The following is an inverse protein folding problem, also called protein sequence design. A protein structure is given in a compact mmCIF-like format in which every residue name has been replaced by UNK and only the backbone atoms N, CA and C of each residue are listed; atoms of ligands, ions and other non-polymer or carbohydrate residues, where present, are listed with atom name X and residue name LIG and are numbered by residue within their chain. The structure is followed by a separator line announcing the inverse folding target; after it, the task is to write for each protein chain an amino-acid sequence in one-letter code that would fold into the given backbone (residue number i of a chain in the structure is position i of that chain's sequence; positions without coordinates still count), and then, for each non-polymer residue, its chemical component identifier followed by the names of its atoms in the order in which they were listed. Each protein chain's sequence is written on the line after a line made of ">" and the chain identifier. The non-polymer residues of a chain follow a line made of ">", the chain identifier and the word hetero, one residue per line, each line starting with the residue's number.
data_IF_027575924456
#
_entry.id   IF_027575924456
#
_cell.length_a   1.000
_cell.length_b   1.000
_cell.length_c   1.000
_cell.angle_alpha   90.00
_cell.angle_beta   90.00
_cell.angle_gamma   90.00
#
_symmetry.space_group_name_H-M   'P 1'
#
loop_
_entity.id
_entity.type
_entity.pdbx_description
1 polymer ?
#
# COMPACT_ATOMS: atom_id res chain seq x y z
N UNK A 1 46.03 28.73 58.66
CA UNK A 1 47.30 28.31 58.55
C UNK A 1 47.99 26.80 59.14
N UNK A 2 48.75 25.98 58.74
CA UNK A 2 49.80 25.14 59.06
C UNK A 2 50.75 25.55 60.28
N UNK A 3 51.35 24.46 60.61
CA UNK A 3 52.62 24.48 61.54
C UNK A 3 53.82 25.48 60.78
N UNK A 4 53.91 25.53 59.41
CA UNK A 4 54.36 26.53 58.99
C UNK A 4 54.34 27.96 58.31
N UNK A 5 53.01 28.19 58.73
CA UNK A 5 52.68 29.02 58.34
C UNK A 5 51.78 29.49 56.90
N UNK A 6 51.91 28.54 56.28
CA UNK A 6 50.91 28.69 54.98
C UNK A 6 49.77 28.01 55.14
N UNK A 7 48.98 28.99 54.22
CA UNK A 7 47.49 28.62 54.12
C UNK A 7 46.84 27.90 53.15
N UNK A 8 46.09 27.04 54.14
CA UNK A 8 45.77 25.92 53.93
C UNK A 8 44.54 26.43 52.77
N UNK A 9 44.16 25.97 51.37
CA UNK A 9 42.77 26.72 51.10
C UNK A 9 42.00 25.49 51.00
N UNK A 10 40.78 25.13 51.23
CA UNK A 10 40.02 23.89 51.42
C UNK A 10 39.11 24.47 50.51
N UNK A 11 39.01 23.92 49.17
CA UNK A 11 37.35 24.12 48.66
C UNK A 11 36.79 22.38 48.56
N UNK A 12 35.20 22.96 49.32
CA UNK A 12 34.77 21.66 49.12
C UNK A 12 33.24 22.16 47.86
N UNK A 13 32.91 20.76 47.49
CA UNK A 13 32.27 20.95 46.37
C UNK A 13 30.75 20.37 47.08
N UNK A 14 29.93 20.43 46.87
CA UNK A 14 28.11 19.90 47.09
C UNK A 14 27.69 19.40 46.22
N UNK A 15 27.52 18.22 45.84
CA UNK A 15 26.39 18.03 44.68
C UNK A 15 24.93 17.95 45.41
N UNK A 16 23.87 18.61 45.27
CA UNK A 16 22.58 18.83 46.22
C UNK A 16 21.69 17.63 45.40
N UNK A 17 21.68 17.82 44.20
CA UNK A 17 20.53 17.17 43.23
C UNK A 17 21.23 16.10 42.86
N UNK A 18 20.43 15.14 42.08
CA UNK A 18 20.92 13.90 41.15
C UNK A 18 20.96 14.24 39.63
N UNK A 19 21.02 13.62 38.82
CA UNK A 19 20.94 13.88 37.28
C UNK A 19 19.63 14.00 36.71
N UNK A 20 18.06 13.34 38.13
CA UNK A 20 17.04 13.59 37.05
C UNK A 20 16.07 14.80 38.70
N UNK A 21 16.65 15.83 39.13
CA UNK A 21 16.61 16.83 39.83
C UNK A 21 16.56 16.74 41.25
N UNK A 22 16.00 15.48 41.97
CA UNK A 22 16.26 14.92 43.30
C UNK A 22 17.19 15.42 44.38
N UNK A 23 16.48 15.77 45.25
CA UNK A 23 17.74 16.47 46.23
C UNK A 23 18.27 15.26 47.08
N UNK A 24 19.65 15.44 47.03
CA UNK A 24 20.63 14.32 47.64
C UNK A 24 20.68 14.75 49.31
N UNK A 25 21.21 14.12 50.21
CA UNK A 25 21.94 14.28 51.02
C UNK A 25 23.27 15.42 50.54
N UNK A 26 23.75 16.35 51.39
CA UNK A 26 24.74 16.67 50.95
C UNK A 26 26.03 15.98 51.47
N UNK A 27 26.62 15.41 50.18
CA UNK A 27 27.75 14.93 50.24
C UNK A 27 28.98 16.03 50.14
N UNK A 28 30.50 15.70 50.59
CA UNK A 28 31.43 16.62 50.25
C UNK A 28 32.29 15.60 49.39
N UNK A 29 32.63 16.34 48.13
CA UNK A 29 33.51 15.79 46.91
C UNK A 29 35.15 15.57 48.09
N UNK A 30 35.77 14.81 47.88
CA UNK A 30 37.34 15.11 48.51
C UNK A 30 38.27 15.85 47.09
N UNK A 31 38.77 16.99 47.55
CA UNK A 31 39.45 17.74 46.97
C UNK A 31 40.33 16.96 45.62
N UNK A 32 40.28 16.16 46.30
CA UNK A 32 41.27 15.39 45.04
C UNK A 32 40.87 14.52 44.13
N UNK A 33 39.14 14.82 43.57
CA UNK A 33 38.42 14.29 42.81
C UNK A 33 37.46 15.48 41.84
N UNK A 34 37.56 15.16 40.94
CA UNK A 34 36.17 16.33 39.94
C UNK A 34 35.08 15.73 39.81
N UNK A 35 34.11 16.69 40.39
CA UNK A 35 33.28 16.91 40.46
C UNK A 35 32.40 16.88 38.92
N UNK A 36 31.57 16.03 38.65
CA UNK A 36 31.15 15.60 37.24
C UNK A 36 29.41 15.74 37.21
N UNK A 37 29.33 17.09 36.20
CA UNK A 37 27.70 17.83 36.29
C UNK A 37 27.15 16.89 34.77
N UNK A 38 26.44 16.37 34.57
CA UNK A 38 25.64 16.19 34.09
C UNK A 38 24.20 16.79 33.66
N UNK A 39 23.97 17.42 32.76
CA UNK A 39 22.96 18.29 32.33
C UNK A 39 22.04 17.38 31.46
N UNK A 40 20.88 16.82 31.57
CA UNK A 40 20.36 16.18 30.72
C UNK A 40 19.11 16.63 30.13
N UNK A 41 19.18 16.85 28.72
CA UNK A 41 18.28 17.96 28.18
C UNK A 41 17.15 16.78 27.44
N UNK A 42 15.64 17.42 27.74
CA UNK A 42 14.88 16.50 27.45
C UNK A 42 14.09 17.41 26.86
N UNK A 43 12.71 16.79 25.92
CA UNK A 43 12.02 17.53 24.93
C UNK A 43 10.72 16.45 24.74
N UNK A 44 9.92 17.08 24.89
CA UNK A 44 8.84 15.96 24.40
C UNK A 44 9.02 15.52 22.94
N UNK A 45 8.49 13.90 22.93
CA UNK A 45 8.52 13.62 21.83
C UNK A 45 7.40 13.65 21.21
N UNK A 46 7.43 13.64 19.89
CA UNK A 46 6.08 13.52 18.77
C UNK A 46 6.47 12.35 17.63
N UNK A 47 4.97 11.80 17.72
CA UNK A 47 4.71 10.53 16.97
C UNK A 47 3.63 10.82 15.79
N UNK A 48 4.29 10.46 14.68
CA UNK A 48 3.83 10.36 13.43
C UNK A 48 3.33 9.54 12.30
N UNK A 49 2.25 9.46 12.27
CA UNK A 49 1.44 8.39 11.54
C UNK A 49 1.45 8.63 10.09
N UNK A 50 1.61 7.74 9.53
CA UNK A 50 1.94 8.21 7.97
C UNK A 50 0.96 7.35 7.02
N UNK A 51 -0.02 7.51 6.59
CA UNK A 51 -0.92 7.14 5.58
C UNK A 51 -1.17 6.89 4.33
N UNK A 52 -1.54 6.42 3.84
CA UNK A 52 -1.90 6.41 2.10
C UNK A 52 -3.37 6.06 1.87
N UNK A 53 -3.70 6.02 0.33
CA UNK A 53 -5.29 5.68 0.17
C UNK A 53 -5.01 4.43 -0.51
N UNK A 54 -5.86 3.16 -1.04
CA UNK A 54 -5.95 1.90 -2.00
C UNK A 54 -7.19 2.32 -2.44
N UNK A 55 -7.01 2.43 -3.87
CA UNK A 55 -8.02 2.45 -4.73
C UNK A 55 -7.93 1.22 -5.75
N UNK A 56 -9.36 0.48 -6.00
CA UNK A 56 -9.82 -0.73 -6.62
C UNK A 56 -10.59 -0.50 -7.78
N UNK A 57 -10.32 -1.11 -9.12
CA UNK A 57 -10.84 -0.74 -10.28
C UNK A 57 -11.54 -2.06 -10.58
N UNK A 58 -12.10 -2.75 -10.61
CA UNK A 58 -13.08 -4.09 -10.93
C UNK A 58 -13.60 -3.73 -12.47
N UNK A 59 -13.26 -4.36 -13.11
CA UNK A 59 -13.89 -3.67 -14.78
C UNK A 59 -15.07 -5.50 -14.65
N UNK A 60 -14.71 -6.52 -13.93
CA UNK A 60 -16.10 -7.20 -13.89
C UNK A 60 -17.49 -7.04 -13.15
N UNK A 61 -17.23 -6.17 -11.86
CA UNK A 61 -17.89 -5.89 -10.81
C UNK A 61 -18.17 -7.07 -10.02
N UNK A 62 -17.15 -8.21 -10.06
CA UNK A 62 -17.57 -9.21 -8.84
C UNK A 62 -16.38 -9.66 -8.03
N UNK A 63 -15.65 -8.28 -8.06
CA UNK A 63 -14.38 -8.37 -6.87
C UNK A 63 -14.15 -6.87 -5.95
N UNK A 64 -15.13 -6.84 -5.07
CA UNK A 64 -14.18 -5.49 -4.09
C UNK A 64 -13.21 -5.54 -3.58
N UNK A 65 -12.85 -4.56 -3.28
CA UNK A 65 -12.07 -4.22 -2.23
C UNK A 65 -11.63 -5.25 -0.94
N UNK A 66 -10.85 -5.49 -0.68
CA UNK A 66 -11.41 -6.26 0.88
C UNK A 66 -9.71 -5.92 1.58
N UNK A 67 -10.33 -5.65 2.98
CA UNK A 67 -9.22 -5.20 3.77
C UNK A 67 -8.33 -6.60 3.92
N UNK A 68 -7.04 -5.78 4.09
CA UNK A 68 -6.00 -7.06 4.09
C UNK A 68 -5.08 -7.27 2.91
N UNK A 69 -6.15 -6.74 1.77
CA UNK A 69 -5.70 -7.34 0.58
C UNK A 69 -4.51 -7.01 -0.26
N UNK A 70 -3.96 -5.83 -0.09
CA UNK A 70 -2.56 -5.12 -0.58
C UNK A 70 -1.96 -4.94 0.84
N UNK A 71 -0.64 -5.04 0.56
CA UNK A 71 0.69 -4.65 1.37
C UNK A 71 0.85 -3.23 0.89
N UNK A 72 1.42 -2.54 1.62
CA UNK A 72 2.63 -1.38 1.46
C UNK A 72 3.70 -1.60 2.44
N UNK A 73 4.90 -0.72 2.30
CA UNK A 73 5.95 -0.86 2.97
C UNK A 73 6.71 0.47 2.79
N UNK A 74 6.99 1.08 4.51
CA UNK A 74 7.87 1.90 4.15
C UNK A 74 9.31 1.83 4.51
N UNK A 75 10.33 2.25 3.44
CA UNK A 75 11.83 1.92 3.63
C UNK A 75 12.28 2.84 3.93
N UNK A 76 12.86 3.28 5.09
CA UNK A 76 13.97 4.88 5.25
C UNK A 76 15.08 5.05 4.26
N UNK A 77 14.92 5.82 3.68
CA UNK A 77 16.74 6.35 2.71
C UNK A 77 17.36 6.97 3.34
N UNK A 78 17.12 7.81 4.16
CA UNK A 78 18.29 8.50 5.39
C UNK A 78 18.56 7.67 6.27
N UNK A 79 19.56 7.41 6.32
CA UNK A 79 20.57 6.40 7.38
C UNK A 79 19.87 6.51 8.69
N UNK A 80 19.97 5.69 9.56
CA UNK A 80 19.11 6.27 11.04
C UNK A 80 18.06 7.03 10.61
N UNK A 81 17.39 7.09 10.12
CA UNK A 81 15.99 7.12 10.13
C UNK A 81 14.90 6.40 11.13
N UNK A 82 14.01 6.50 12.25
CA UNK A 82 13.54 6.35 13.29
C UNK A 82 12.70 5.28 12.24
N UNK A 83 12.44 3.90 13.00
CA UNK A 83 11.47 3.54 12.36
C UNK A 83 10.14 3.03 13.72
N UNK A 84 8.74 2.62 13.76
CA UNK A 84 8.10 2.11 14.89
C UNK A 84 8.57 0.67 15.74
N UNK A 85 8.30 1.15 17.21
CA UNK A 85 9.07 0.31 17.53
C UNK A 85 8.76 -0.92 17.61
N UNK A 86 10.01 -2.07 17.30
CA UNK A 86 9.94 -3.26 17.03
C UNK A 86 10.30 -3.76 15.66
N UNK A 87 10.71 -2.85 14.68
CA UNK A 87 10.26 -2.83 13.23
C UNK A 87 11.70 -2.53 12.91
N UNK A 88 12.64 -3.20 12.16
CA UNK A 88 13.95 -2.96 11.17
C UNK A 88 14.02 -3.68 9.86
N UNK A 89 14.67 -2.01 9.10
CA UNK A 89 14.77 -2.22 7.94
C UNK A 89 13.64 -1.71 6.91
N UNK A 90 12.35 -2.07 7.78
CA UNK A 90 11.03 -1.29 7.09
C UNK A 90 9.99 -1.46 8.04
N UNK A 91 8.87 -0.97 7.78
CA UNK A 91 7.74 -1.03 8.26
C UNK A 91 6.50 -1.32 7.39
N UNK A 92 5.53 -2.24 7.77
CA UNK A 92 4.54 -2.62 6.54
C UNK A 92 3.34 -2.59 7.33
N UNK A 93 1.98 -2.08 5.96
CA UNK A 93 0.90 -1.89 6.86
C UNK A 93 -0.07 -2.37 5.93
N UNK A 94 -1.46 -3.08 6.02
CA UNK A 94 -2.10 -3.45 5.22
C UNK A 94 -3.04 -2.39 4.50
N UNK A 95 -4.24 -2.59 3.81
CA UNK A 95 -5.56 -1.81 3.56
C UNK A 95 -6.75 -2.12 4.36
N UNK A 96 -7.12 -0.97 4.92
CA UNK A 96 -8.92 -1.39 5.26
C UNK A 96 -9.58 -0.35 4.85
N UNK A 97 -10.34 -0.91 3.75
CA UNK A 97 -11.32 -0.42 2.58
C UNK A 97 -9.96 0.61 2.10
N UNK A 98 -10.23 1.85 1.84
CA UNK A 98 -9.41 2.44 1.09
C UNK A 98 -8.18 2.98 1.53
N UNK A 99 -8.50 2.76 3.28
CA UNK A 99 -7.44 3.40 3.82
C UNK A 99 -6.23 2.86 4.24
N UNK A 100 -5.10 3.06 4.20
CA UNK A 100 -3.77 2.70 4.65
C UNK A 100 -3.04 3.28 6.11
N UNK A 101 -2.97 2.72 7.48
CA UNK A 101 -2.38 3.55 8.06
C UNK A 101 -0.87 2.57 8.77
N UNK A 102 0.01 3.22 8.62
CA UNK A 102 0.80 2.75 9.52
C UNK A 102 1.25 2.87 11.12
N UNK A 103 1.94 2.15 11.82
CA UNK A 103 2.41 2.48 13.00
C UNK A 103 2.63 3.41 12.94
N UNK A 104 3.01 4.54 14.12
CA UNK A 104 3.84 5.60 14.35
C UNK A 104 4.88 5.03 14.57
N UNK A 105 5.61 6.48 13.89
CA UNK A 105 7.06 6.77 14.10
C UNK A 105 7.26 7.67 14.90
N UNK A 106 8.28 7.40 16.19
CA UNK A 106 8.27 8.48 16.99
C UNK A 106 9.39 8.83 17.03
N UNK A 107 9.71 10.48 16.84
CA UNK A 107 10.73 11.32 17.23
C UNK A 107 10.90 11.76 18.20
N UNK A 108 12.51 11.44 18.77
CA UNK A 108 13.00 11.55 20.13
C UNK A 108 13.50 13.43 20.37
N UNK A 109 14.36 13.80 20.98
CA UNK A 109 15.04 15.13 21.11
C UNK A 109 16.29 15.00 20.52
N UNK A 110 16.58 13.26 20.89
CA UNK A 110 17.85 13.12 20.31
C UNK A 110 18.05 12.76 18.48
N UNK A 111 16.51 12.53 17.94
CA UNK A 111 16.38 13.01 16.30
C UNK A 111 16.75 14.16 16.13
N UNK A 112 15.81 14.93 16.57
CA UNK A 112 15.89 16.55 16.43
C UNK A 112 17.19 17.23 17.22
N UNK A 113 18.27 16.48 17.34
CA UNK A 113 19.56 17.53 17.96
C UNK A 113 19.72 18.73 17.00
N UNK A 114 20.27 19.67 17.22
CA UNK A 114 20.85 20.66 16.50
C UNK A 114 19.55 21.20 15.60
N UNK A 115 18.39 20.75 15.46
CA UNK A 115 17.31 20.97 14.72
C UNK A 115 16.45 22.26 14.87
N UNK A 116 16.29 23.14 14.42
CA UNK A 116 15.72 24.15 14.45
C UNK A 116 14.24 24.77 13.38
N UNK A 117 13.27 25.50 13.97
CA UNK A 117 12.43 25.29 12.44
C UNK A 117 12.72 25.99 11.06
N UNK A 118 13.97 26.99 11.39
CA UNK A 118 14.86 27.40 10.13
C UNK A 118 15.57 26.83 9.83
N UNK A 119 16.15 25.70 10.29
CA UNK A 119 16.94 24.31 9.64
C UNK A 119 16.76 23.27 10.68
N UNK A 120 15.79 22.59 9.41
CA UNK A 120 15.08 21.27 10.44
C UNK A 120 16.00 19.95 9.87
N UNK A 121 15.94 18.97 10.83
CA UNK A 121 16.89 18.13 10.10
C UNK A 121 15.42 16.97 9.61
N UNK A 122 16.05 16.71 8.56
CA UNK A 122 15.03 15.79 6.88
C UNK A 122 15.32 14.33 7.01
N UNK A 123 14.29 13.67 7.68
CA UNK A 123 14.54 12.23 7.34
C UNK A 123 13.71 11.67 6.26
N UNK A 124 14.05 10.93 5.28
CA UNK A 124 12.90 10.54 4.14
C UNK A 124 13.41 9.02 4.09
N UNK A 125 11.81 8.53 3.66
CA UNK A 125 11.46 7.50 3.53
C UNK A 125 10.78 7.47 1.89
N UNK A 126 11.13 5.86 1.59
CA UNK A 126 10.51 5.31 0.31
C UNK A 126 8.93 4.64 0.70
N UNK A 127 8.28 4.64 0.49
CA UNK A 127 6.58 4.17 0.52
C UNK A 127 6.17 3.74 -1.15
N UNK A 128 5.72 1.97 -0.78
CA UNK A 128 5.05 1.85 -1.98
C UNK A 128 4.46 0.78 -1.68
N UNK A 129 3.83 0.03 -2.64
CA UNK A 129 2.74 -1.13 -2.75
C UNK A 129 3.93 -2.54 -2.75
N UNK A 130 4.00 -3.53 -2.29
CA UNK A 130 4.47 -4.74 -1.92
C UNK A 130 3.88 -5.83 -3.48
N UNK A 131 4.54 -5.30 -4.48
CA UNK A 131 4.24 -5.96 -5.37
C UNK A 131 4.18 -7.49 -5.54
N UNK A 132 3.10 -8.66 -5.84
CA UNK A 132 3.28 -9.83 -5.92
C UNK A 132 4.09 -10.13 -7.07
N UNK A 133 5.14 -11.95 -6.77
CA UNK A 133 6.36 -12.32 -7.35
C UNK A 133 5.59 -12.27 -9.00
N UNK A 134 5.60 -12.14 -10.23
CA UNK A 134 5.86 -11.91 -11.13
C UNK A 134 5.59 -10.80 -11.86
N UNK A 135 4.87 -10.23 -10.74
CA UNK A 135 4.45 -8.50 -11.27
C UNK A 135 6.04 -7.68 -11.31
N UNK A 136 5.74 -7.19 -12.60
CA UNK A 136 7.06 -6.56 -13.48
C UNK A 136 6.88 -5.59 -14.71
N UNK A 137 7.70 -4.88 -14.93
CA UNK A 137 7.18 -4.10 -16.39
C UNK A 137 7.28 -4.61 -17.59
N UNK A 138 7.82 -5.33 -17.55
CA UNK A 138 7.80 -6.38 -18.86
C UNK A 138 6.13 -7.17 -19.13
N UNK A 139 5.46 -7.07 -17.59
CA UNK A 139 3.98 -7.72 -17.99
C UNK A 139 2.78 -6.63 -17.43
N UNK A 140 3.66 -5.28 -17.41
CA UNK A 140 2.90 -4.33 -17.06
C UNK A 140 2.35 -4.23 -15.77
N UNK A 141 3.02 -4.92 -14.58
CA UNK A 141 2.66 -5.26 -13.21
C UNK A 141 1.63 -5.82 -13.15
N UNK A 142 1.18 -6.98 -14.45
CA UNK A 142 -0.05 -7.86 -13.85
C UNK A 142 0.29 -9.24 -13.68
N UNK A 143 -0.83 -9.67 -12.44
CA UNK A 143 -0.90 -10.82 -12.40
C UNK A 143 -2.33 -11.45 -11.73
N UNK A 144 -2.35 -12.95 -12.62
CA UNK A 144 -3.87 -13.23 -12.40
C UNK A 144 -5.20 -11.99 -12.55
N UNK A 145 -4.99 -11.35 -13.84
CA UNK A 145 -6.06 -10.33 -14.37
C UNK A 145 -5.78 -8.92 -13.37
N UNK A 146 -4.73 -9.23 -12.12
CA UNK A 146 -4.65 -8.31 -11.19
C UNK A 146 -3.67 -7.00 -12.10
N UNK A 147 -3.76 -6.01 -12.10
CA UNK A 147 -2.89 -5.04 -12.49
C UNK A 147 -2.44 -4.18 -11.35
N UNK A 148 -1.06 -3.75 -10.93
CA UNK A 148 -0.62 -3.57 -9.55
C UNK A 148 -0.08 -2.14 -9.80
N UNK A 149 -0.42 -1.30 -9.48
CA UNK A 149 0.53 -0.04 -9.15
C UNK A 149 1.83 0.08 -8.40
N UNK A 150 2.91 0.29 -9.31
CA UNK A 150 4.79 0.18 -9.30
C UNK A 150 5.10 1.87 -8.44
N UNK A 151 3.84 2.42 -8.33
CA UNK A 151 4.44 4.28 -8.07
C UNK A 151 4.66 3.90 -6.96
N UNK A 152 5.83 4.92 -6.05
CA UNK A 152 6.45 5.35 -5.19
C UNK A 152 6.61 6.70 -5.22
N UNK A 153 6.63 6.82 -3.90
CA UNK A 153 6.17 7.75 -3.10
C UNK A 153 7.38 8.10 -2.23
N UNK A 154 8.11 9.49 -2.22
CA UNK A 154 9.08 10.26 -1.22
C UNK A 154 8.04 10.31 -0.03
N UNK A 155 8.17 9.99 1.27
CA UNK A 155 7.89 10.63 2.66
C UNK A 155 9.05 11.39 2.99
N UNK A 156 9.03 12.51 3.18
CA UNK A 156 9.70 13.70 4.13
C UNK A 156 9.00 13.92 5.31
N UNK A 157 9.94 14.12 6.44
CA UNK A 157 9.71 14.09 7.21
C UNK A 157 11.04 15.22 8.12
N UNK A 158 10.21 16.60 8.45
CA UNK A 158 11.22 17.64 8.43
C UNK A 158 11.17 17.78 10.15
N UNK A 159 11.94 17.15 10.87
CA UNK A 159 12.32 17.37 12.67
C UNK A 159 12.95 18.58 13.24
N UNK A 160 12.40 18.80 14.02
CA UNK A 160 13.34 20.05 14.74
C UNK A 160 12.53 20.25 16.50
N UNK A 161 13.36 21.08 17.05
CA UNK A 161 12.73 21.41 18.15
C UNK A 161 12.29 22.90 18.44
N UNK A 162 10.97 23.06 19.27
CA UNK A 162 10.33 24.47 19.20
C UNK A 162 9.83 24.18 20.36
N UNK A 163 9.86 25.82 21.28
CA UNK A 163 9.55 26.15 22.63
C UNK A 163 7.81 26.28 22.55
N UNK A 164 7.17 24.85 23.31
CA UNK A 164 5.80 25.59 23.05
C UNK A 164 5.09 25.59 24.90
N UNK A 165 4.68 27.10 24.96
CA UNK A 165 4.25 26.88 26.25
C UNK A 165 5.06 27.24 27.11
N UNK A 166 6.41 26.80 27.26
CA UNK A 166 7.48 27.12 28.25
C UNK A 166 8.22 25.94 27.96
N UNK A 167 7.79 24.88 26.96
CA UNK A 167 8.05 23.30 27.40
C UNK A 167 9.13 23.14 25.31
N UNK A 168 10.03 22.56 25.55
CA UNK A 168 10.56 22.34 24.57
C UNK A 168 9.83 20.81 23.64
N UNK A 169 9.65 20.63 22.75
CA UNK A 169 8.96 19.92 22.17
C UNK A 169 9.56 19.21 20.83
N UNK A 170 9.51 18.65 20.43
CA UNK A 170 9.90 18.01 19.09
C UNK A 170 8.23 18.18 18.67
N UNK A 171 8.99 19.00 17.49
CA UNK A 171 7.78 18.81 15.65
C UNK A 171 8.46 17.93 15.13
N UNK A 172 7.51 17.42 14.02
CA UNK A 172 7.16 16.53 12.59
C UNK A 172 6.21 17.31 11.73
N UNK A 173 7.37 18.42 10.48
CA UNK A 173 6.48 18.39 9.32
C UNK A 173 6.49 17.33 8.51
N UNK A 174 5.43 16.94 8.08
CA UNK A 174 5.11 15.66 6.86
C UNK A 174 4.92 16.11 5.37
N UNK A 175 5.72 15.75 4.60
CA UNK A 175 5.52 16.24 2.70
C UNK A 175 5.29 14.34 2.05
N UNK A 176 4.58 14.53 1.41
CA UNK A 176 4.65 13.62 0.72
C UNK A 176 5.23 14.22 -0.65
N UNK A 177 5.77 13.24 -1.92
CA UNK A 177 6.25 13.45 -2.91
C UNK A 177 5.95 12.53 -3.52
N UNK A 178 5.74 12.47 -4.90
CA UNK A 178 5.72 12.08 -6.32
C UNK A 178 7.33 11.46 -6.30
N UNK A 179 7.39 10.95 -7.20
CA UNK A 179 8.68 9.97 -8.04
C UNK A 179 9.51 10.71 -8.41
N UNK A 180 8.57 11.41 -8.96
CA UNK A 180 9.57 13.05 -9.63
C UNK A 180 9.90 13.88 -8.77
N UNK A 181 9.51 14.18 -7.52
CA UNK A 181 9.94 14.89 -6.23
C UNK A 181 8.77 16.03 -6.05
N UNK A 182 7.93 16.16 -6.99
CA UNK A 182 6.43 16.98 -6.55
C UNK A 182 6.09 17.01 -5.21
N UNK A 183 5.85 18.02 -4.42
CA UNK A 183 5.02 17.56 -3.23
C UNK A 183 3.26 16.88 -3.63
N UNK A 184 3.12 15.98 -3.01
CA UNK A 184 1.63 16.66 -3.04
C UNK A 184 0.83 17.75 -1.70
N UNK A 185 -0.60 17.88 -2.51
CA UNK A 185 -1.40 19.03 -1.44
C UNK A 185 -1.29 18.69 -0.09
N UNK A 186 -1.30 19.86 0.58
CA UNK A 186 -1.19 19.59 1.95
C UNK A 186 -2.00 18.43 2.64
N UNK A 187 -3.24 18.16 2.18
CA UNK A 187 -4.31 17.81 2.34
C UNK A 187 -4.19 16.03 1.72
N UNK A 188 -3.28 15.87 0.71
CA UNK A 188 -3.20 14.38 0.31
C UNK A 188 -2.77 13.70 1.14
N UNK A 189 -2.37 12.61 0.53
CA UNK A 189 -1.98 11.45 0.97
C UNK A 189 -1.78 10.67 -0.46
N UNK A 190 -0.32 9.36 -0.27
CA UNK A 190 -0.17 8.43 -1.52
C UNK A 190 -1.21 8.04 -1.95
N UNK A 191 -1.27 8.05 -3.39
CA UNK A 191 -2.74 6.68 -3.35
C UNK A 191 -2.11 5.61 -4.88
N UNK A 192 -2.53 4.65 -4.04
CA UNK A 192 -2.13 3.69 -5.12
C UNK A 192 -3.83 2.97 -5.72
N UNK A 193 -3.36 2.84 -7.12
CA UNK A 193 -4.67 2.21 -7.75
C UNK A 193 -4.67 0.91 -8.22
N UNK A 194 -5.20 -0.09 -8.29
CA UNK A 194 -4.65 -1.58 -9.03
C UNK A 194 -6.98 -1.35 -9.69
N UNK A 195 -6.05 -2.60 -10.53
CA UNK A 195 -7.65 -2.91 -11.21
C UNK A 195 -7.14 -4.16 -11.85
N UNK A 196 -8.49 -4.83 -11.68
CA UNK A 196 -8.70 -5.92 -12.33
C UNK A 196 -9.21 -6.07 -13.27
N UNK A 197 -8.80 -7.11 -14.60
CA UNK A 197 -9.82 -7.66 -15.75
C UNK A 197 -9.79 -8.87 -16.25
N UNK A 198 -10.34 -9.78 -16.47
CA UNK A 198 -10.48 -11.14 -16.56
C UNK A 198 -9.76 -10.69 -18.30
N UNK A 199 -9.26 -11.65 -18.15
CA UNK A 199 -8.40 -12.23 -19.62
C UNK A 199 -9.59 -12.34 -20.65
N UNK A 200 -10.02 -12.00 -22.15
CA UNK A 200 -10.58 -12.32 -22.89
C UNK A 200 -10.88 -13.70 -23.23
N UNK A 201 -11.92 -14.37 -23.11
CA UNK A 201 -12.47 -15.31 -23.57
C UNK A 201 -13.11 -15.84 -25.12
N UNK A 202 -12.24 -16.16 -25.97
CA UNK A 202 -13.38 -16.37 -27.48
C UNK A 202 -13.54 -17.69 -27.79
N UNK A 203 -15.31 -17.92 -27.93
CA UNK A 203 -15.41 -19.02 -28.16
C UNK A 203 -15.76 -19.66 -29.16
N UNK A 204 -14.73 -20.20 -29.79
CA UNK A 204 -14.65 -20.08 -31.53
C UNK A 204 -13.85 -21.82 -31.93
N UNK A 205 -14.02 -22.28 -33.19
CA UNK A 205 -13.50 -23.10 -33.70
C UNK A 205 -13.94 -24.69 -32.67
N UNK A 206 -12.49 -25.30 -32.09
CA UNK A 206 -12.82 -26.12 -31.23
C UNK A 206 -13.70 -26.05 -29.62
N UNK A 207 -13.44 -24.62 -29.64
CA UNK A 207 -14.54 -24.27 -28.49
C UNK A 207 -15.82 -23.97 -28.49
N UNK A 208 -15.85 -23.27 -29.93
CA UNK A 208 -17.35 -22.84 -30.22
C UNK A 208 -18.29 -23.96 -29.49
N UNK A 209 -19.67 -22.44 -29.25
CA UNK A 209 -20.74 -23.33 -28.28
C UNK A 209 -21.32 -24.15 -29.85
N UNK A 210 -21.82 -25.62 -29.79
CA UNK A 210 -22.31 -26.56 -30.19
C UNK A 210 -22.92 -27.51 -29.82
N UNK A 211 -23.60 -28.34 -30.77
CA UNK A 211 -24.83 -29.36 -30.31
C UNK A 211 -25.19 -30.08 -31.32
N UNK A 212 -25.56 -31.24 -31.01
CA UNK A 212 -26.05 -32.38 -32.35
C UNK A 212 -27.53 -32.33 -32.76
N UNK A 213 -28.16 -32.64 -33.92
CA UNK A 213 -29.51 -32.89 -33.74
C UNK A 213 -30.02 -33.98 -34.48
N UNK A 214 -30.48 -35.21 -34.05
CA UNK A 214 -30.99 -36.29 -34.43
C UNK A 214 -32.04 -36.29 -35.00
N UNK A 215 -32.75 -37.11 -35.96
CA UNK A 215 -34.52 -36.95 -36.59
C UNK A 215 -33.94 -38.67 -36.40
N UNK A 216 -34.97 -39.03 -35.84
CA UNK A 216 -35.38 -40.89 -35.52
C UNK A 216 -36.54 -41.24 -36.52
N UNK A 217 -36.97 -42.36 -37.08
CA UNK A 217 -37.95 -42.78 -37.25
C UNK A 217 -38.12 -42.37 -39.75
N UNK A 218 -37.50 -41.18 -39.61
CA UNK A 218 -37.41 -40.88 -41.23
C UNK A 218 -36.14 -40.35 -41.04
N UNK A 219 -36.22 -40.05 -42.39
CA UNK A 219 -34.93 -38.92 -43.43
C UNK A 219 -35.43 -37.73 -43.12
N UNK A 220 -34.97 -36.16 -42.76
CA UNK A 220 -35.22 -34.83 -42.88
C UNK A 220 -35.50 -35.00 -44.42
N UNK A 221 -36.67 -34.59 -44.81
CA UNK A 221 -37.41 -33.65 -45.69
C UNK A 221 -36.38 -33.01 -46.52
N UNK A 222 -36.14 -32.91 -48.15
CA UNK A 222 -35.57 -31.61 -48.62
C UNK A 222 -36.50 -30.26 -48.42
N UNK A 223 -35.38 -29.48 -48.00
CA UNK A 223 -35.64 -28.16 -47.31
C UNK A 223 -36.22 -28.29 -45.85
N UNK A 224 -36.18 -29.17 -45.47
CA UNK A 224 -36.08 -29.23 -44.16
C UNK A 224 -35.56 -28.49 -43.27
N UNK A 225 -35.65 -27.92 -42.25
CA UNK A 225 -34.01 -27.21 -41.49
C UNK A 225 -35.02 -27.01 -39.74
N UNK A 226 -33.68 -27.67 -39.33
CA UNK A 226 -34.34 -27.35 -37.68
C UNK A 226 -33.24 -26.46 -36.72
N UNK A 227 -34.11 -25.34 -36.73
CA UNK A 227 -32.83 -23.95 -36.58
C UNK A 227 -32.83 -23.83 -34.72
N UNK A 228 -32.01 -23.37 -34.34
CA UNK A 228 -31.31 -23.31 -32.89
C UNK A 228 -31.24 -22.02 -32.88
N UNK A 229 -31.19 -21.60 -31.57
CA UNK A 229 -31.16 -20.29 -31.29
C UNK A 229 -30.13 -20.03 -29.55
N UNK A 230 -28.90 -19.11 -29.48
CA UNK A 230 -28.56 -19.50 -28.24
C UNK A 230 -28.66 -17.83 -27.75
N UNK A 231 -29.60 -17.72 -26.25
CA UNK A 231 -29.53 -16.69 -25.94
C UNK A 231 -29.33 -17.01 -24.36
N UNK A 232 -29.34 -15.76 -23.61
CA UNK A 232 -28.52 -15.86 -22.19
C UNK A 232 -29.57 -16.51 -21.62
N UNK A 233 -29.11 -17.42 -20.59
CA UNK A 233 -29.58 -17.89 -19.04
C UNK A 233 -29.78 -17.54 -18.43
N UNK A 234 -29.22 -16.10 -17.93
CA UNK A 234 -29.97 -15.04 -16.70
C UNK A 234 -29.84 -13.63 -16.88
N UNK A 235 -30.33 -12.77 -16.07
CA UNK A 235 -30.16 -11.47 -16.46
C UNK A 235 -29.15 -10.47 -16.58
N UNK A 236 -27.62 -11.46 -15.70
CA UNK A 236 -26.48 -11.14 -15.95
C UNK A 236 -25.90 -11.28 -16.86
N UNK A 237 -25.73 -12.08 -17.84
CA UNK A 237 -25.36 -12.42 -18.82
C UNK A 237 -26.20 -11.31 -20.19
N UNK A 238 -27.57 -11.45 -20.05
CA UNK A 238 -28.53 -10.43 -21.15
C UNK A 238 -28.17 -9.26 -20.87
N UNK A 239 -27.40 -8.66 -19.70
CA UNK A 239 -27.13 -7.01 -19.59
C UNK A 239 -25.67 -7.44 -20.31
N UNK A 240 -24.60 -8.30 -20.18
CA UNK A 240 -23.24 -8.09 -20.81
C UNK A 240 -23.31 -8.23 -21.98
N UNK A 241 -24.25 -9.24 -22.51
CA UNK A 241 -24.33 -8.92 -24.12
C UNK A 241 -24.61 -7.49 -24.64
N UNK A 242 -25.95 -6.80 -23.68
CA UNK A 242 -26.36 -5.70 -24.13
C UNK A 242 -25.40 -4.43 -23.59
N UNK A 243 -24.26 -4.63 -23.32
CA UNK A 243 -23.45 -3.90 -22.54
C UNK A 243 -22.04 -3.84 -23.49
N UNK A 244 -22.24 -4.81 -24.53
CA UNK A 244 -21.14 -5.44 -25.56
C UNK A 244 -19.69 -5.89 -24.54
N UNK A 245 -20.12 -5.97 -23.53
CA UNK A 245 -19.04 -6.51 -22.54
C UNK A 245 -19.19 -8.03 -23.38
N UNK A 246 -20.06 -8.74 -23.57
CA UNK A 246 -20.36 -9.80 -24.34
C UNK A 246 -20.17 -9.76 -25.46
N UNK A 247 -19.79 -10.53 -26.56
CA UNK A 247 -20.07 -10.43 -27.95
C UNK A 247 -20.25 -11.64 -28.86
N UNK A 248 -21.22 -12.00 -29.56
CA UNK A 248 -21.88 -12.87 -30.54
C UNK A 248 -22.10 -12.27 -31.87
N UNK A 249 -21.11 -12.92 -32.63
CA UNK A 249 -20.85 -12.64 -34.09
C UNK A 249 -22.07 -12.21 -34.89
N UNK A 250 -22.38 -11.35 -35.51
CA UNK A 250 -23.76 -11.47 -36.75
C UNK A 250 -24.40 -12.44 -37.00
N UNK A 251 -25.26 -12.68 -36.50
CA UNK A 251 -26.30 -14.29 -36.91
C UNK A 251 -25.33 -15.03 -35.88
N UNK A 252 -24.15 -14.76 -35.28
CA UNK A 252 -23.65 -16.33 -34.22
C UNK A 252 -24.90 -17.13 -33.64
N UNK A 253 -25.37 -16.26 -33.14
CA UNK A 253 -26.65 -16.61 -32.25
C UNK A 253 -27.60 -17.42 -32.81
N UNK A 254 -27.71 -17.70 -34.01
CA UNK A 254 -28.45 -18.44 -34.54
C UNK A 254 -27.45 -19.78 -35.46
N UNK A 255 -28.35 -21.01 -35.22
CA UNK A 255 -27.75 -22.23 -36.10
C UNK A 255 -28.36 -23.23 -36.72
N UNK A 256 -28.12 -24.00 -38.17
CA UNK A 256 -29.70 -24.62 -38.57
C UNK A 256 -28.99 -25.89 -38.72
N UNK A 257 -29.77 -27.05 -38.77
CA UNK A 257 -29.27 -28.36 -39.50
C UNK A 257 -30.49 -28.66 -40.41
N UNK A 258 -29.83 -29.10 -41.49
CA UNK A 258 -30.77 -29.82 -41.99
C UNK A 258 -30.00 -31.30 -43.23
N UNK A 259 -30.95 -31.69 -44.37
CA UNK A 259 -30.52 -33.11 -44.76
C UNK A 259 -29.78 -34.01 -44.09
N UNK A 260 -30.67 -34.46 -43.12
CA UNK A 260 -29.81 -35.64 -42.13
C UNK A 260 -30.63 -36.78 -42.33
N UNK A 261 -29.96 -38.15 -42.29
CA UNK A 261 -30.60 -38.99 -42.30
C UNK A 261 -31.35 -40.22 -41.27
N UNK A 262 -32.24 -40.91 -40.97
CA UNK A 262 -32.33 -41.65 -40.02
C UNK A 262 -31.66 -42.30 -39.19
N UNK A 263 -31.81 -41.28 -37.53
CA UNK A 263 -30.52 -41.94 -36.83
C UNK A 263 -29.11 -41.03 -36.48
N UNK A 264 -29.20 -40.25 -37.94
CA UNK A 264 -27.86 -39.59 -38.13
C UNK A 264 -27.48 -38.26 -36.89
N UNK A 265 -26.51 -38.42 -36.35
CA UNK A 265 -26.16 -36.75 -35.31
C UNK A 265 -26.02 -35.76 -36.59
N UNK A 266 -26.53 -34.88 -36.87
CA UNK A 266 -25.82 -33.51 -37.72
C UNK A 266 -25.40 -32.91 -36.92
N UNK A 267 -24.18 -31.86 -36.47
CA UNK A 267 -23.96 -31.45 -35.62
C UNK A 267 -23.73 -29.87 -36.35
N UNK A 268 -24.40 -28.54 -35.09
CA UNK A 268 -24.15 -27.57 -35.81
C UNK A 268 -23.01 -26.92 -34.64
N UNK A 269 -22.84 -25.76 -35.14
CA UNK A 269 -21.73 -24.37 -34.23
C UNK A 269 -22.76 -23.03 -34.49
N UNK A 270 -22.86 -22.66 -33.21
CA UNK A 270 -22.94 -21.31 -33.14
C UNK A 270 -21.95 -20.63 -33.47
N UNK A 271 -21.91 -19.05 -33.40
CA UNK A 271 -21.31 -18.40 -33.90
C UNK A 271 -19.87 -18.03 -32.84
N UNK A 272 -18.81 -17.36 -33.40
CA UNK A 272 -17.59 -17.01 -32.40
C UNK A 272 -18.87 -15.97 -31.35
N UNK A 273 -17.78 -16.01 -29.77
CA UNK A 273 -18.67 -15.83 -28.81
C UNK A 273 -17.18 -15.19 -27.95
N UNK A 274 -16.95 -13.65 -28.02
CA UNK A 274 -15.74 -12.82 -27.32
C UNK A 274 -16.70 -12.26 -25.69
N UNK A 275 -15.49 -11.27 -25.35
CA UNK A 275 -15.63 -10.74 -24.53
C UNK A 275 -14.76 -9.12 -24.53
#
# INVERSE_FOLDING_TARGET
>A
SDENGMLNAVAEMKKTRDDNGTELAAATVAADKTATFKNVYDADSESVAIRAAKSFTDHTGSRPLEDGQYTFRITPKTAGAPLPEGDSGYTEATNTGVGVVFKSVTFTAKDAQGATENNPKTYEYTLEEVLPQGANEANKYTVNGITYDPAKYTIQLKVYIKNVAGKDTVVVDRIYKNDDGTALAANEVPEFHNSYKADSVILTGDTALKGEKTLTGRDMLRGETFDFTLTAGDNATEKAISDKAVIIAENGDNASVSGGKNGEAKSFNFGNVTD
#
